data_IF_941872057210
#
_entry.id   IF_941872057210
#
_cell.length_a   1.000
_cell.length_b   1.000
_cell.length_c   1.000
_cell.angle_alpha   90.00
_cell.angle_beta   90.00
_cell.angle_gamma   90.00
#
_symmetry.space_group_name_H-M   'P 1'
#
loop_
_entity.id
_entity.type
_entity.pdbx_description
1 polymer ?
#
# COMPACT_ATOMS: atom_id res chain seq x y z
N UNK A 1 -8.15 -9.85 3.50
CA UNK A 1 -8.17 -8.69 4.53
C UNK A 1 -10.16 -7.99 4.46
N UNK A 2 -10.71 -7.69 5.33
CA UNK A 2 -11.74 -7.64 5.60
C UNK A 2 -11.68 -5.69 5.50
N UNK A 3 -12.77 -4.96 4.96
CA UNK A 3 -13.10 -3.72 4.91
C UNK A 3 -12.61 -2.79 6.29
N UNK A 4 -13.22 -3.24 7.18
CA UNK A 4 -12.97 -3.01 8.17
C UNK A 4 -11.40 -2.86 9.04
N UNK A 5 -10.95 -3.91 8.76
CA UNK A 5 -9.73 -4.14 8.76
C UNK A 5 -8.44 -3.10 7.57
N UNK A 6 -8.72 -2.59 6.56
CA UNK A 6 -8.54 -1.94 5.82
C UNK A 6 -8.45 -0.38 5.80
N UNK A 7 -9.50 -0.14 6.59
CA UNK A 7 -10.34 1.42 6.99
C UNK A 7 -9.69 1.58 8.17
N UNK A 8 -9.18 0.66 8.74
CA UNK A 8 -8.74 0.89 10.24
C UNK A 8 -6.94 1.06 9.42
N UNK A 9 -6.41 0.53 8.54
CA UNK A 9 -5.09 0.76 8.49
C UNK A 9 -5.03 1.74 7.76
N UNK A 10 -5.50 2.15 6.31
CA UNK A 10 -5.81 3.35 6.12
C UNK A 10 -5.87 4.90 6.68
N UNK A 11 -6.48 4.84 7.94
CA UNK A 11 -6.78 5.64 8.63
C UNK A 11 -5.55 5.81 9.70
N UNK A 12 -4.75 5.00 10.29
CA UNK A 12 -3.98 4.74 10.67
C UNK A 12 -2.89 5.47 10.11
N UNK A 13 -2.59 5.18 8.30
CA UNK A 13 -1.44 6.13 7.65
C UNK A 13 -1.49 7.41 7.24
N UNK A 14 -0.23 7.95 7.42
CA UNK A 14 -0.44 9.14 6.69
C UNK A 14 -0.76 9.36 4.68
N UNK A 15 -1.86 9.68 3.92
CA UNK A 15 -1.77 9.88 2.87
C UNK A 15 -0.93 11.13 2.48
N UNK A 16 0.18 10.09 1.64
CA UNK A 16 0.99 10.86 0.70
C UNK A 16 0.90 11.65 -0.63
N UNK A 17 0.37 11.13 -1.27
CA UNK A 17 0.31 11.23 -2.54
C UNK A 17 -0.70 10.45 -3.34
N UNK A 18 -1.74 11.33 -4.40
CA UNK A 18 -2.78 10.98 -5.15
C UNK A 18 -2.99 11.35 -6.19
N UNK A 19 -2.21 10.28 -7.03
CA UNK A 19 -2.03 10.90 -8.76
C UNK A 19 -2.65 9.42 -9.62
N UNK A 20 -3.41 10.05 -10.93
CA UNK A 20 -3.55 9.21 -11.82
C UNK A 20 -4.10 7.67 -11.57
N UNK A 21 -5.08 7.72 -10.14
CA UNK A 21 -5.89 6.71 -10.23
C UNK A 21 -4.96 5.71 -8.49
N UNK A 22 -4.17 6.20 -8.52
CA UNK A 22 -3.17 5.71 -7.45
C UNK A 22 -3.19 6.49 -6.43
N UNK A 23 -3.12 6.04 -5.38
CA UNK A 23 -3.35 6.25 -3.77
C UNK A 23 -2.33 5.81 -3.05
N UNK A 24 -0.89 6.85 -2.76
CA UNK A 24 0.04 6.48 -1.74
C UNK A 24 -0.23 7.04 -0.52
N UNK A 25 -0.56 5.76 0.93
CA UNK A 25 -0.01 6.10 1.99
C UNK A 25 1.10 5.74 2.64
N UNK A 26 1.65 6.55 3.60
CA UNK A 26 3.16 6.30 4.08
C UNK A 26 3.05 5.97 5.50
N UNK A 27 3.60 4.42 6.02
CA UNK A 27 3.50 4.03 7.53
C UNK A 27 4.34 4.87 7.98
N UNK A 28 4.05 5.57 9.01
CA UNK A 28 4.57 6.10 10.05
C UNK A 28 5.27 5.84 11.37
N UNK A 29 3.78 4.37 11.53
CA UNK A 29 3.59 3.56 12.51
C UNK A 29 3.98 2.46 12.60
N UNK A 30 5.02 2.01 11.73
CA UNK A 30 5.38 0.71 11.66
C UNK A 30 4.58 -0.54 11.43
N UNK A 31 3.34 0.35 10.90
CA UNK A 31 2.56 -1.34 10.96
C UNK A 31 2.95 -2.68 10.38
N UNK A 32 2.64 -3.75 10.75
CA UNK A 32 2.90 -5.23 9.70
C UNK A 32 2.07 -5.40 8.74
N UNK A 33 2.91 -5.54 7.81
CA UNK A 33 2.39 -6.05 6.20
C UNK A 33 1.27 -7.15 5.95
N UNK A 34 0.44 -6.97 5.70
CA UNK A 34 -1.05 -8.64 6.51
C UNK A 34 -0.01 -9.69 5.30
N UNK A 35 0.61 -9.50 4.66
CA UNK A 35 1.12 -10.41 3.62
C UNK A 35 2.55 -11.27 3.81
N UNK A 36 3.27 -10.55 4.56
CA UNK A 36 4.79 -11.25 4.51
C UNK A 36 5.29 -10.63 6.09
N UNK A 37 3.83 -10.47 7.21
CA UNK A 37 3.82 -9.99 8.51
C UNK A 37 5.43 -8.90 8.82
N UNK A 38 6.05 -8.65 8.18
CA UNK A 38 6.86 -7.79 8.59
C UNK A 38 6.59 -6.17 8.01
N UNK A 39 7.41 -5.21 8.87
CA UNK A 39 6.69 -3.45 8.92
C UNK A 39 6.84 -3.01 7.56
N UNK A 40 6.29 -2.42 7.20
CA UNK A 40 5.81 -1.60 5.17
C UNK A 40 6.98 -0.41 5.66
N UNK A 41 6.91 0.33 4.59
CA UNK A 41 7.09 1.49 4.28
C UNK A 41 6.20 2.49 3.67
N UNK A 42 5.54 1.78 2.61
CA UNK A 42 4.46 2.78 1.72
C UNK A 42 3.72 1.54 1.51
N UNK A 43 1.85 2.02 1.72
CA UNK A 43 1.24 1.82 0.57
C UNK A 43 0.74 1.91 -0.36
N UNK A 44 0.68 1.45 -1.17
CA UNK A 44 0.06 2.11 -2.56
C UNK A 44 -1.18 0.94 -3.22
N UNK A 45 -2.46 1.92 -3.32
CA UNK A 45 -3.44 1.26 -3.80
C UNK A 45 -4.03 1.87 -5.45
N UNK A 46 -4.16 1.17 -6.14
CA UNK A 46 -4.34 0.86 -7.57
C UNK A 46 -5.53 0.76 -7.97
N UNK A 47 -6.32 1.65 -7.81
CA UNK A 47 -7.45 1.68 -8.19
C UNK A 47 -8.23 1.85 -9.69
N UNK A 48 -7.71 2.28 -10.61
CA UNK A 48 -7.36 2.12 -11.98
C UNK A 48 -6.92 0.69 -12.88
N UNK A 49 -7.87 0.10 -13.75
CA UNK A 49 -7.63 -0.90 -14.47
C UNK A 49 -6.17 -1.30 -14.89
N UNK A 50 -5.10 0.08 -15.21
CA UNK A 50 -3.62 0.23 -15.71
C UNK A 50 -2.85 1.45 -14.94
N UNK A 51 -2.37 1.04 -14.00
CA UNK A 51 -1.80 1.90 -13.55
C UNK A 51 -0.05 1.56 -13.55
N UNK A 52 0.32 2.86 -14.47
CA UNK A 52 2.06 3.03 -14.37
C UNK A 52 2.43 3.33 -13.05
N UNK A 53 3.47 2.27 -12.23
CA UNK A 53 4.28 2.71 -11.36
C UNK A 53 5.58 3.03 -11.46
N UNK A 54 6.03 3.88 -11.87
CA UNK A 54 7.88 4.01 -11.80
C UNK A 54 8.37 3.97 -10.38
N UNK A 55 8.78 2.95 -10.09
CA UNK A 55 10.04 2.23 -8.98
C UNK A 55 11.11 2.86 -8.99
N UNK A 56 11.42 3.95 -8.53
CA UNK A 56 12.74 4.93 -8.09
C UNK A 56 13.70 3.42 -7.80
N UNK A 57 13.51 2.79 -6.84
CA UNK A 57 14.27 1.14 -6.27
C UNK A 57 14.09 0.55 -6.36
N UNK A 58 14.88 -0.36 -6.24
CA UNK A 58 14.60 -1.95 -6.16
C UNK A 58 14.31 -2.06 -4.53
N UNK A 59 13.05 -2.81 -4.05
CA UNK A 59 12.34 -3.05 -2.85
C UNK A 59 12.05 -3.93 -3.27
N UNK A 60 11.72 -4.74 -1.86
CA UNK A 60 11.12 -5.80 -1.63
C UNK A 60 9.43 -5.40 -1.44
N UNK A 61 8.42 -5.67 -2.66
CA UNK A 61 6.87 -5.18 -2.68
C UNK A 61 6.33 -6.82 -2.32
N UNK A 62 4.94 -6.36 -1.51
CA UNK A 62 4.01 -7.77 -1.21
C UNK A 62 2.75 -7.05 -1.84
N UNK A 63 2.30 -7.65 -2.33
CA UNK A 63 1.14 -7.47 -3.15
C UNK A 63 -0.07 -8.14 -2.61
N UNK A 64 -1.43 -7.40 -2.65
CA UNK A 64 -2.52 -7.98 -1.83
C UNK A 64 -3.42 -7.72 -2.96
N UNK A 65 -4.41 -8.24 -2.86
CA UNK A 65 -6.45 -7.95 -3.61
C UNK A 65 -7.15 -7.38 -2.67
N UNK A 66 -7.47 -6.18 -2.50
CA UNK A 66 -8.86 -6.24 -1.83
C UNK A 66 -9.99 -5.26 -2.30
N UNK A 67 -11.39 -5.95 -2.54
CA UNK A 67 -12.57 -5.18 -3.01
C UNK A 67 -12.08 -5.18 -4.21
N UNK A 68 -11.24 -5.85 -4.85
CA UNK A 68 -10.95 -5.82 -6.58
C UNK A 68 -10.06 -4.37 -7.11
N UNK A 69 -9.48 -3.95 -5.61
CA UNK A 69 -8.44 -2.70 -5.76
C UNK A 69 -7.05 -3.80 -5.63
N UNK A 70 -5.69 -3.33 -6.23
CA UNK A 70 -4.88 -3.70 -5.81
C UNK A 70 -3.74 -2.85 -5.02
N UNK A 71 -3.33 -3.57 -3.81
CA UNK A 71 -2.90 -3.07 -2.64
C UNK A 71 -1.22 -3.64 -2.78
N UNK A 72 -0.17 -2.34 -2.76
CA UNK A 72 1.70 -2.47 -3.10
C UNK A 72 1.89 -2.06 -2.07
N UNK A 73 2.74 -3.20 -0.92
CA UNK A 73 3.46 -2.98 -0.03
C UNK A 73 4.88 -2.65 0.06
N UNK A 74 5.21 -1.93 0.34
CA UNK A 74 6.92 -1.50 0.03
C UNK A 74 7.67 -1.83 1.57
N UNK A 75 8.58 -2.63 1.00
CA UNK A 75 9.63 -2.76 2.37
C UNK A 75 11.35 -1.81 2.00
N UNK A 76 11.76 -0.90 2.21
CA UNK A 76 12.56 -0.03 2.50
C UNK A 76 13.18 -1.23 3.60
N UNK A 77 14.16 -2.24 3.16
CA UNK A 77 15.36 -2.49 3.44
C UNK A 77 16.58 -1.40 4.09
#
# INVERSE_FOLDING_TARGET
MDDDEFDELVSSLTPYEEAGGVKTYRNTVSIACPACDDPFDDLVVCRDEYNSLELSKILDLCVTTHDDDVLLFTHQQ
#
